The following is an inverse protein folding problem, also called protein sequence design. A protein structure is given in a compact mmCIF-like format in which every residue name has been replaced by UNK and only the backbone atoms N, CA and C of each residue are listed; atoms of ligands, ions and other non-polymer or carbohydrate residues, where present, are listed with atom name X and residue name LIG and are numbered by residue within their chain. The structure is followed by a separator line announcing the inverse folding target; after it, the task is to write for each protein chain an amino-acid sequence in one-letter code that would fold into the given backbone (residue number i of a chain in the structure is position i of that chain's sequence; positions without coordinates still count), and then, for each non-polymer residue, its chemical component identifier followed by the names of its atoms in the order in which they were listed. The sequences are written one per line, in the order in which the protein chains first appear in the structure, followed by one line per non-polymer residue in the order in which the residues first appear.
data_IF_075397213149
#
_entry.id   IF_075397213149
#
_cell.length_a   1.000
_cell.length_b   1.000
_cell.length_c   1.000
_cell.angle_alpha   90.00
_cell.angle_beta   90.00
_cell.angle_gamma   90.00
#
_symmetry.space_group_name_H-M   'P 1'
#
loop_
_entity.id
_entity.type
_entity.pdbx_description
1 polymer ?
#
# COMPACT_ATOMS: atom_id res chain seq x y z
N UNK A 1 -5.77 -8.78 -14.09
CA UNK A 1 -6.83 -9.23 -13.23
C UNK A 1 -7.40 -8.63 -12.35
N UNK A 2 -7.42 -7.30 -11.99
CA UNK A 2 -8.83 -6.50 -11.68
C UNK A 2 -9.96 -5.80 -12.85
N UNK A 3 -9.69 -5.80 -14.25
CA UNK A 3 -11.18 -6.28 -14.53
C UNK A 3 -11.69 -6.99 -14.67
N UNK A 4 -11.04 -8.59 -14.80
CA UNK A 4 -11.64 -10.05 -15.24
C UNK A 4 -12.45 -10.49 -13.51
N UNK A 5 -11.59 -10.46 -12.18
CA UNK A 5 -12.46 -9.87 -11.06
C UNK A 5 -13.30 -9.25 -10.62
N UNK A 6 -13.65 -8.12 -11.99
CA UNK A 6 -14.45 -7.23 -11.83
C UNK A 6 -15.67 -6.87 -10.18
N UNK A 7 -16.34 -8.15 -10.91
CA UNK A 7 -17.64 -8.74 -10.16
C UNK A 7 -17.62 -9.56 -8.70
N UNK A 8 -16.76 -9.78 -8.46
CA UNK A 8 -15.86 -10.36 -7.17
C UNK A 8 -15.87 -9.22 -6.32
N UNK A 9 -15.45 -8.74 -6.82
CA UNK A 9 -14.43 -7.43 -6.03
C UNK A 9 -15.62 -6.43 -5.86
N UNK A 10 -16.26 -6.28 -6.75
CA UNK A 10 -17.93 -5.43 -6.64
C UNK A 10 -18.63 -6.20 -5.20
N UNK A 11 -18.96 -7.50 -5.60
CA UNK A 11 -19.47 -7.89 -4.24
C UNK A 11 -19.26 -8.12 -3.22
N UNK A 12 -17.45 -8.29 -2.96
CA UNK A 12 -17.21 -7.97 -1.74
C UNK A 12 -17.09 -7.14 -1.07
N UNK A 13 -17.20 -5.70 -1.96
CA UNK A 13 -17.17 -4.38 -1.44
C UNK A 13 -18.43 -4.23 -1.13
N UNK A 14 -19.53 -4.60 -1.89
CA UNK A 14 -21.18 -4.45 -1.19
C UNK A 14 -21.26 -5.07 0.28
N UNK A 15 -20.60 -6.44 0.70
CA UNK A 15 -20.52 -6.63 1.44
C UNK A 15 -20.47 -6.18 2.67
N UNK A 16 -18.90 -4.97 2.42
CA UNK A 16 -18.57 -4.33 3.35
C UNK A 16 -19.23 -3.17 3.88
N UNK A 17 -19.66 -3.07 2.43
CA UNK A 17 -20.49 -1.87 2.87
C UNK A 17 -21.94 -1.69 3.68
N UNK A 18 -22.14 -3.02 3.45
CA UNK A 18 -23.55 -3.15 4.37
C UNK A 18 -23.30 -3.54 5.84
N UNK A 19 -22.17 -4.59 5.99
CA UNK A 19 -21.91 -4.31 7.24
C UNK A 19 -21.21 -2.54 7.62
N UNK A 20 -21.06 -2.10 7.31
CA UNK A 20 -19.84 -0.72 7.81
C UNK A 20 -21.80 0.10 7.97
N UNK A 21 -22.66 -0.30 6.92
CA UNK A 21 -23.98 0.79 7.15
C UNK A 21 -24.47 0.22 8.84
N UNK A 22 -24.41 -1.19 8.76
CA UNK A 22 -25.17 -2.04 9.95
C UNK A 22 -24.38 -1.45 11.58
N UNK A 23 -23.31 -0.78 11.58
CA UNK A 23 -22.11 -0.87 12.47
C UNK A 23 -22.25 0.96 12.47
N UNK A 24 -22.94 1.30 12.25
CA UNK A 24 -23.05 3.38 11.97
C UNK A 24 -21.83 3.91 11.85
N UNK A 25 -21.63 3.35 10.80
CA UNK A 25 -19.81 4.00 10.25
C UNK A 25 -20.26 5.36 9.45
N UNK A 26 -19.83 6.50 9.85
CA UNK A 26 -20.10 7.59 9.20
C UNK A 26 -20.29 7.64 7.43
N UNK A 27 -21.36 8.29 7.19
CA UNK A 27 -21.48 8.54 5.78
C UNK A 27 -20.21 9.07 5.23
N UNK A 28 -19.62 10.18 5.23
CA UNK A 28 -18.20 10.15 4.73
C UNK A 28 -17.07 9.34 4.42
N UNK A 29 -17.38 8.14 5.64
CA UNK A 29 -16.16 7.05 5.58
C UNK A 29 -16.94 5.82 4.84
N UNK A 30 -18.22 5.53 4.73
CA UNK A 30 -19.04 4.58 3.93
C UNK A 30 -18.60 4.84 2.58
N UNK A 31 -19.01 6.20 1.70
CA UNK A 31 -18.55 7.01 0.39
C UNK A 31 -17.09 6.93 -0.04
N UNK A 32 -15.86 6.88 1.08
CA UNK A 32 -14.88 6.35 0.73
C UNK A 32 -14.65 5.07 0.28
N UNK A 33 -15.24 3.77 1.18
CA UNK A 33 -15.41 2.32 1.03
C UNK A 33 -16.02 2.26 -0.08
N UNK A 34 -17.04 2.30 -0.58
CA UNK A 34 -17.63 2.58 -1.79
C UNK A 34 -16.79 2.46 -3.08
N UNK A 35 -16.58 1.27 -4.14
CA UNK A 35 -16.19 1.00 -5.05
C UNK A 35 -17.66 0.78 -6.05
N UNK A 36 -17.31 1.53 -7.21
CA UNK A 36 -17.98 1.16 -8.25
C UNK A 36 -17.20 0.46 -9.67
N UNK A 37 -18.24 0.16 -10.43
CA UNK A 37 -17.67 -0.39 -11.60
C UNK A 37 -16.86 0.62 -12.64
N UNK A 38 -16.87 2.23 -12.54
CA UNK A 38 -16.07 2.91 -13.14
C UNK A 38 -14.74 3.28 -12.08
N UNK A 39 -15.28 3.09 -10.75
CA UNK A 39 -14.10 2.92 -10.07
C UNK A 39 -13.06 2.22 -10.20
N UNK A 40 -13.10 0.94 -10.40
CA UNK A 40 -12.14 -0.08 -10.43
C UNK A 40 -11.56 -0.43 -12.10
N UNK A 41 -12.41 0.51 -12.70
CA UNK A 41 -11.75 0.89 -14.50
C UNK A 41 -10.73 1.76 -14.50
N UNK A 42 -10.78 3.14 -13.53
CA UNK A 42 -10.09 3.91 -12.67
C UNK A 42 -8.98 3.44 -12.51
N UNK A 43 -9.42 2.89 -11.27
CA UNK A 43 -8.11 1.47 -10.56
C UNK A 43 -7.09 1.17 -11.39
N UNK A 44 -7.35 0.21 -13.10
CA UNK A 44 -6.60 -0.41 -13.67
C UNK A 44 -5.99 0.76 -14.43
N UNK A 45 -6.72 2.13 -15.13
CA UNK A 45 -6.02 2.45 -15.48
C UNK A 45 -4.92 3.71 -14.99
N UNK A 46 -5.35 3.87 -13.32
CA UNK A 46 -4.52 4.78 -12.87
C UNK A 46 -2.82 3.53 -12.51
N UNK A 47 -3.16 2.22 -12.08
CA UNK A 47 -1.85 1.06 -12.10
C UNK A 47 -1.38 1.24 -14.02
N UNK A 48 -2.08 1.15 -14.68
CA UNK A 48 -1.22 1.09 -16.25
C UNK A 48 -0.31 2.60 -16.08
N UNK A 49 -0.70 3.88 -15.34
CA UNK A 49 0.09 5.33 -15.57
C UNK A 49 1.28 4.83 -14.50
N UNK A 50 1.35 4.18 -14.03
CA UNK A 50 2.01 3.97 -12.41
C UNK A 50 3.41 3.17 -13.32
N UNK A 51 3.05 1.89 -13.93
CA UNK A 51 3.80 1.67 -15.04
C UNK A 51 4.69 2.23 -15.94
N UNK A 52 4.18 3.51 -16.71
CA UNK A 52 4.89 4.03 -17.77
C UNK A 52 5.80 5.40 -16.99
N UNK A 53 5.29 5.39 -15.73
CA UNK A 53 6.55 6.18 -15.00
C UNK A 53 7.82 6.01 -15.30
N UNK A 54 8.51 7.17 -15.02
CA UNK A 54 9.93 6.57 -15.52
C UNK A 54 10.23 6.09 -14.23
N UNK A 55 11.28 4.96 -14.29
CA UNK A 55 11.50 4.33 -13.23
C UNK A 55 12.27 4.97 -12.61
N UNK A 56 12.16 4.94 -10.98
CA UNK A 56 12.96 5.34 -9.77
C UNK A 56 14.06 5.38 -9.37
N UNK A 57 14.32 3.98 -9.94
CA UNK A 57 16.05 3.07 -9.69
C UNK A 57 16.81 3.93 -10.15
N UNK A 58 17.90 3.58 -9.73
CA UNK A 58 19.72 3.77 -10.55
C UNK A 58 19.74 5.15 -11.11
N UNK A 59 18.68 5.95 -10.47
CA UNK A 59 18.80 7.29 -10.80
C UNK A 59 19.61 8.08 -10.54
N UNK A 60 20.83 8.82 -11.19
CA UNK A 60 21.83 9.35 -11.07
C UNK A 60 21.74 10.97 -10.60
N UNK A 61 21.28 11.42 -9.54
CA UNK A 61 20.55 12.37 -8.40
C UNK A 61 21.65 13.77 -8.69
N UNK A 62 23.24 13.02 -8.42
CA UNK A 62 23.95 14.27 -8.05
C UNK A 62 25.12 13.26 -7.97
N UNK A 63 26.76 14.07 -8.79
CA UNK A 63 27.56 13.46 -8.81
C UNK A 63 28.92 14.97 -9.25
N UNK A 64 29.67 14.60 -8.30
CA UNK A 64 30.85 15.12 -8.38
C UNK A 64 32.33 14.70 -7.68
N UNK A 65 33.20 15.77 -7.93
CA UNK A 65 34.52 15.01 -7.57
C UNK A 65 35.33 16.15 -6.50
N UNK A 66 36.10 15.47 -5.43
CA UNK A 66 36.79 16.11 -4.30
C UNK A 66 37.79 16.54 -4.76
N UNK A 67 38.03 17.69 -5.39
CA UNK A 67 39.32 18.83 -5.83
C UNK A 67 40.63 18.24 -5.07
N UNK A 68 40.67 17.53 -3.51
CA UNK A 68 41.92 17.85 -2.81
C UNK A 68 42.54 15.99 -3.23
N UNK A 69 41.92 15.11 -3.26
CA UNK A 69 42.02 13.88 -3.67
C UNK A 69 41.22 13.15 -4.95
N UNK A 70 40.87 14.03 -5.72
CA UNK A 70 40.68 13.12 -7.04
C UNK A 70 39.33 12.42 -6.96
N UNK A 71 38.41 12.11 -5.87
CA UNK A 71 37.71 11.10 -5.54
C UNK A 71 36.29 11.69 -6.24
N UNK A 72 35.90 10.35 -6.59
CA UNK A 72 34.45 10.91 -7.46
C UNK A 72 33.27 10.35 -6.76
N UNK A 73 32.49 11.31 -6.99
CA UNK A 73 31.24 10.66 -5.81
C UNK A 73 29.67 10.63 -6.74
N UNK A 74 28.79 9.75 -6.88
CA UNK A 74 27.75 9.87 -7.63
C UNK A 74 26.36 9.18 -6.20
N UNK A 75 25.27 9.97 -6.12
CA UNK A 75 24.16 10.15 -5.41
C UNK A 75 23.06 8.92 -6.36
N UNK A 76 23.26 8.21 -6.17
CA UNK A 76 22.12 6.88 -6.78
C UNK A 76 20.67 6.85 -5.86
N UNK A 77 19.67 6.59 -7.12
CA UNK A 77 18.16 6.61 -6.00
C UNK A 77 18.17 4.88 -6.12
N UNK A 78 17.93 4.52 -4.45
CA UNK A 78 17.55 3.18 -4.20
C UNK A 78 16.42 2.64 -3.22
N UNK A 79 16.05 1.03 -3.34
CA UNK A 79 14.82 1.56 -2.72
C UNK A 79 15.34 1.25 -1.29
N UNK A 80 14.13 1.91 -0.73
CA UNK A 80 13.75 1.87 0.67
C UNK A 80 14.18 0.61 1.63
N UNK A 81 13.14 -0.42 0.94
CA UNK A 81 13.72 -1.72 1.73
C UNK A 81 12.12 -2.20 2.01
N UNK A 82 11.49 -2.60 2.83
CA UNK A 82 10.23 -2.72 3.49
C UNK A 82 9.33 -2.10 4.00
N UNK A 83 8.28 -1.51 3.35
CA UNK A 83 7.39 -0.19 3.76
C UNK A 83 5.92 -1.09 4.30
N UNK A 84 5.79 -0.48 5.64
CA UNK A 84 4.61 -0.75 6.19
C UNK A 84 3.59 0.07 5.69
N UNK A 85 2.27 0.06 5.58
CA UNK A 85 1.10 0.72 5.11
C UNK A 85 0.61 0.66 5.56
N UNK A 86 -0.74 1.34 6.78
CA UNK A 86 -1.71 1.49 7.75
C UNK A 86 -2.93 2.40 7.10
N UNK A 87 -3.62 1.80 6.53
CA UNK A 87 -4.84 2.59 5.68
C UNK A 87 -6.35 2.01 6.40
N UNK A 88 -6.93 3.40 6.49
CA UNK A 88 -8.44 3.51 6.76
C UNK A 88 -9.36 3.47 5.48
N UNK A 89 -10.54 2.74 5.11
CA UNK A 89 -11.63 2.80 4.19
C UNK A 89 -11.32 3.44 3.23
N UNK A 90 -10.57 2.87 2.71
CA UNK A 90 -9.67 3.08 1.10
C UNK A 90 -8.94 1.92 0.41
N UNK A 91 -10.00 1.21 -0.56
CA UNK A 91 -9.92 -0.03 -0.78
C UNK A 91 -9.02 -0.03 -1.53
N UNK A 92 -8.92 1.10 -2.84
CA UNK A 92 -8.17 1.44 -3.34
C UNK A 92 -6.55 1.13 -3.53
N UNK A 93 -6.28 2.07 -2.25
CA UNK A 93 -4.75 2.28 -1.88
C UNK A 93 -3.94 0.59 -1.45
N UNK A 94 -5.13 -0.27 -1.45
CA UNK A 94 -4.79 -1.77 -1.40
C UNK A 94 -3.70 -1.67 -2.82
N UNK A 95 -4.28 -1.47 -3.72
CA UNK A 95 -3.37 -1.63 -5.34
C UNK A 95 -2.35 -0.54 -5.05
N UNK A 96 -3.06 0.82 -5.47
CA UNK A 96 -2.45 1.97 -5.55
C UNK A 96 -0.38 1.76 -4.56
N UNK A 97 -0.22 0.95 -3.34
CA UNK A 97 0.56 1.05 -2.68
C UNK A 97 1.20 -0.23 -3.31
N UNK A 98 0.50 -0.85 -3.55
CA UNK A 98 1.25 -2.44 -3.59
C UNK A 98 1.89 -2.15 -5.35
N UNK A 99 1.43 -1.54 -6.01
CA UNK A 99 2.31 -1.11 -7.22
C UNK A 99 3.34 -0.28 -7.15
N UNK A 100 2.93 0.95 -6.57
CA UNK A 100 3.77 1.89 -6.15
C UNK A 100 5.45 1.41 -5.61
N UNK A 101 5.26 0.21 -4.54
CA UNK A 101 5.91 -0.18 -3.93
C UNK A 101 6.84 -1.07 -5.01
N UNK A 102 6.04 -1.58 -5.83
CA UNK A 102 6.99 -2.89 -6.54
C UNK A 102 7.57 -2.02 -7.57
N UNK A 103 7.02 -0.81 -8.16
CA UNK A 103 7.72 -0.03 -9.32
C UNK A 103 8.79 0.86 -8.61
N UNK A 104 9.34 0.56 -7.21
CA UNK A 104 10.17 1.16 -6.87
C UNK A 104 11.59 0.35 -5.84
N UNK A 105 10.89 -1.17 -5.86
CA UNK A 105 11.70 -1.60 -5.93
C UNK A 105 11.65 -2.41 -3.91
N UNK A 106 10.32 -1.46 -3.83
CA UNK A 106 10.23 -2.07 -2.22
C UNK A 106 9.40 -3.31 -1.57
N UNK A 107 9.36 -4.06 -0.73
CA UNK A 107 8.12 -4.59 -0.31
C UNK A 107 7.59 -4.26 0.46
N UNK A 108 5.73 -4.67 0.07
CA UNK A 108 4.91 -3.68 1.23
C UNK A 108 4.37 -4.66 1.90
N UNK A 109 3.68 -4.44 3.46
CA UNK A 109 3.47 -5.05 4.37
C UNK A 109 1.58 -4.40 4.52
N UNK A 110 0.81 -4.67 3.87
CA UNK A 110 -0.25 -3.64 3.99
C UNK A 110 -1.93 -4.54 5.33
N UNK A 111 -1.80 -3.34 5.73
CA UNK A 111 -3.03 -3.30 6.62
C UNK A 111 -3.96 -2.43 6.72
N UNK A 112 -5.03 -2.84 5.78
CA UNK A 112 -6.30 -2.05 5.47
C UNK A 112 -7.55 -2.25 7.16
N UNK A 113 -8.19 -1.10 6.87
CA UNK A 113 -9.36 -1.14 8.08
C UNK A 113 -10.21 -2.08 8.32
N UNK A 114 -10.59 -2.39 8.96
CA UNK A 114 -11.51 -3.46 9.74
C UNK A 114 -12.75 -3.71 8.86
N UNK A 115 -13.11 -2.10 8.15
CA UNK A 115 -14.90 -2.05 7.50
C UNK A 115 -14.31 -2.18 6.23
N UNK A 116 -13.38 -2.70 5.31
CA UNK A 116 -12.99 -2.83 4.03
C UNK A 116 -12.24 -4.39 3.55
N UNK A 117 -12.24 -4.87 4.75
CA UNK A 117 -11.15 -6.26 4.80
C UNK A 117 -11.89 -7.49 3.73
N UNK A 118 -12.91 -7.67 3.32
CA UNK A 118 -13.26 -8.40 1.98
C UNK A 118 -12.57 -8.11 1.02
N UNK A 119 -12.63 -7.11 0.78
CA UNK A 119 -12.73 -6.27 -0.06
C UNK A 119 -10.94 -5.71 -0.80
N UNK A 120 -10.60 -5.39 0.31
CA UNK A 120 -9.22 -5.79 0.46
C UNK A 120 -8.10 -7.26 0.05
N UNK A 121 -8.99 -8.04 0.75
CA UNK A 121 -8.42 -9.43 0.44
C UNK A 121 -8.60 -9.77 -0.98
N UNK A 122 -9.68 -9.33 -1.64
CA UNK A 122 -10.05 -9.39 -2.80
C UNK A 122 -9.16 -9.00 -4.22
N UNK A 123 -9.00 -7.40 -3.49
CA UNK A 123 -8.26 -6.89 -4.44
C UNK A 123 -6.74 -7.39 -3.87
N UNK A 124 -6.07 -7.99 -2.97
CA UNK A 124 -4.64 -8.73 -2.50
C UNK A 124 -4.55 -9.85 -3.31
N UNK A 125 -5.82 -10.85 -3.30
CA UNK A 125 -5.70 -11.84 -4.33
C UNK A 125 -5.41 -11.58 -5.98
N UNK A 126 -5.86 -10.50 -6.35
CA UNK A 126 -5.72 -10.02 -7.64
C UNK A 126 -3.84 -9.81 -7.77
N UNK A 127 -3.77 -9.30 -6.74
CA UNK A 127 -2.12 -8.98 -6.62
C UNK A 127 -1.28 -10.35 -6.98
N UNK A 128 -1.95 -11.28 -5.64
CA UNK A 128 -0.78 -12.34 -5.48
C UNK A 128 -0.98 -13.13 -7.05
N UNK A 129 -2.10 -13.29 -7.83
CA UNK A 129 -2.69 -14.00 -8.90
C UNK A 129 -1.45 -13.13 -9.83
N UNK A 130 -1.51 -11.70 -10.18
CA UNK A 130 -0.72 -11.22 -11.42
C UNK A 130 1.12 -11.59 -11.10
N UNK A 131 1.53 -11.67 -9.89
CA UNK A 131 2.99 -12.30 -9.60
C UNK A 131 3.19 -13.34 -9.63
N UNK A 132 2.03 -14.28 -9.39
CA UNK A 132 2.26 -16.09 -9.26
C UNK A 132 2.00 -15.92 -11.38
N UNK A 133 1.49 -15.37 -11.83
CA UNK A 133 1.15 -15.40 -13.75
C UNK A 133 2.88 -15.35 -14.23
N UNK A 134 3.44 -14.07 -13.78
CA UNK A 134 4.52 -13.34 -13.90
C UNK A 134 5.93 -13.97 -13.27
N UNK A 135 5.61 -15.12 -12.38
CA UNK A 135 6.45 -15.94 -11.70
C UNK A 135 7.65 -15.13 -11.23
N UNK A 136 6.92 -13.96 -10.18
CA UNK A 136 7.71 -13.06 -9.41
C UNK A 136 7.44 -13.59 -7.90
N UNK A 137 8.09 -13.39 -6.93
CA UNK A 137 8.11 -13.59 -5.48
C UNK A 137 6.71 -13.01 -5.00
N UNK A 138 5.54 -14.01 -4.52
CA UNK A 138 4.41 -13.44 -4.21
C UNK A 138 4.65 -12.86 -2.72
N UNK A 139 5.81 -12.96 -1.99
CA UNK A 139 6.06 -12.18 -0.65
C UNK A 139 6.68 -10.74 -0.80
N UNK A 140 6.35 -10.33 -1.66
CA UNK A 140 6.59 -9.24 -2.52
C UNK A 140 5.77 -8.07 -2.42
N UNK A 141 4.57 -8.50 -1.89
CA UNK A 141 2.76 -7.84 -1.36
C UNK A 141 2.88 -8.76 0.01
N UNK A 142 2.81 -8.73 1.04
CA UNK A 142 2.09 -9.21 1.94
C UNK A 142 0.93 -8.09 2.45
N UNK A 143 -0.19 -8.69 2.91
CA UNK A 143 -1.71 -8.74 3.38
C UNK A 143 -1.94 -9.14 4.48
N UNK A 144 -2.21 -8.10 5.71
CA UNK A 144 -2.42 -8.65 6.70
C UNK A 144 -4.03 -8.69 7.35
N UNK A 145 -4.29 -9.81 7.13
CA UNK A 145 -6.03 -10.26 7.44
C UNK A 145 -6.62 -10.12 8.70
N UNK A 146 -5.29 -10.03 9.80
CA UNK A 146 -6.04 -10.04 10.73
C UNK A 146 -6.27 -8.25 11.23
N UNK A 147 -7.69 -8.34 11.51
CA UNK A 147 -8.21 -6.64 12.05
C UNK A 147 -7.69 -6.65 13.12
N UNK A 148 -6.99 -7.39 14.18
CA UNK A 148 -6.69 -6.91 15.85
C UNK A 148 -5.90 -5.95 15.36
N UNK A 149 -5.88 -4.61 16.57
CA UNK A 149 -5.47 -3.67 16.74
C UNK A 149 -3.77 -4.49 17.15
N UNK A 150 -3.89 -5.31 17.90
CA UNK A 150 -2.55 -5.75 18.20
C UNK A 150 -1.56 -6.22 17.24
N UNK A 151 -2.00 -6.78 15.83
CA UNK A 151 -1.44 -6.35 14.77
C UNK A 151 -0.62 -5.37 14.30
N UNK A 152 -1.44 -4.01 14.22
CA UNK A 152 -0.63 -2.57 14.40
C UNK A 152 0.27 -2.59 15.24
N UNK A 153 0.30 -2.54 16.99
CA UNK A 153 1.24 -2.33 18.02
C UNK A 153 2.26 -3.05 17.32
N UNK A 154 2.10 -4.28 17.02
CA UNK A 154 3.22 -5.30 16.58
C UNK A 154 4.00 -4.81 15.20
N UNK A 155 3.23 -4.32 14.41
CA UNK A 155 4.26 -3.23 13.54
C UNK A 155 4.83 -2.20 13.01
N UNK A 156 4.33 -1.26 14.39
CA UNK A 156 4.67 -0.20 14.90
C UNK A 156 6.06 -0.38 15.63
N UNK A 157 6.43 -1.38 16.17
CA UNK A 157 7.88 -1.83 16.74
C UNK A 157 8.68 -3.05 16.33
N UNK A 158 8.14 -2.77 14.86
CA UNK A 158 8.98 -4.27 13.98
C UNK A 158 10.30 -3.27 13.31
N UNK A 159 11.54 -2.69 13.95
CA UNK A 159 12.64 -1.89 14.64
C UNK A 159 13.19 -3.10 13.32
N UNK A 160 14.33 -2.52 12.36
CA UNK A 160 14.97 -3.61 12.02
C UNK A 160 14.50 -4.26 10.96
N UNK A 161 12.94 -4.85 11.01
CA UNK A 161 12.12 -5.60 10.01
C UNK A 161 11.47 -4.93 9.18
N UNK A 162 11.15 -3.46 9.12
CA UNK A 162 10.36 -2.88 8.90
C UNK A 162 11.10 -1.20 8.60
N UNK A 163 11.39 -0.82 7.42
CA UNK A 163 12.33 0.30 7.09
C UNK A 163 11.45 1.39 7.56
N UNK A 164 9.66 1.73 7.41
CA UNK A 164 9.09 2.74 7.30
C UNK A 164 7.86 2.40 7.03
N UNK A 165 7.02 2.75 8.04
CA UNK A 165 5.64 2.98 8.12
C UNK A 165 4.86 4.34 7.64
N UNK A 166 3.81 4.36 6.37
CA UNK A 166 3.36 5.00 5.92
C UNK A 166 1.29 5.05 5.77
N UNK A 167 1.18 5.69 7.35
CA UNK A 167 -0.09 5.69 8.01
C UNK A 167 -0.89 6.79 6.55
N UNK A 168 -2.16 6.32 6.04
CA UNK A 168 -3.15 6.75 5.09
C UNK A 168 -4.74 6.90 5.98
N UNK A 169 -5.17 7.70 6.98
CA UNK A 169 -6.29 7.35 7.30
C UNK A 169 -6.58 9.32 7.75
N UNK A 170 -7.57 9.02 8.71
CA UNK A 170 -7.52 10.53 9.64
C UNK A 170 -6.70 10.84 10.26
N UNK A 171 -6.61 12.19 11.14
CA UNK A 171 -5.67 12.56 12.18
C UNK A 171 -5.59 11.85 12.90
N UNK A 172 -6.53 10.97 14.13
CA UNK A 172 -6.35 10.28 14.74
C UNK A 172 -5.01 8.93 14.31
N UNK A 173 -5.60 8.26 13.35
CA UNK A 173 -4.43 7.32 13.01
C UNK A 173 -3.08 7.60 13.01
N UNK A 174 -2.81 8.92 12.19
CA UNK A 174 -1.74 9.64 11.92
C UNK A 174 -0.69 10.18 13.47
N UNK A 175 -1.51 10.63 13.87
CA UNK A 175 -1.05 11.28 15.78
C UNK A 175 -0.93 9.67 16.52
N UNK A 176 -1.52 8.53 15.88
CA UNK A 176 -1.65 7.26 17.46
C UNK A 176 -0.14 6.68 16.61
N UNK A 177 -0.12 6.35 15.34
CA UNK A 177 0.62 5.66 14.63
C UNK A 177 2.41 6.33 14.75
N UNK A 178 2.58 8.12 14.56
CA UNK A 178 3.76 9.27 14.67
C UNK A 178 3.85 8.76 16.10
N UNK A 179 3.14 8.19 17.34
CA UNK A 179 3.63 8.48 18.81
C UNK A 179 4.02 7.81 19.04
N UNK A 180 3.62 6.16 18.63
CA UNK A 180 3.89 5.13 18.76
C UNK A 180 4.73 3.97 18.27
N UNK A 181 4.45 4.51 16.97
CA UNK A 181 5.92 4.25 16.39
C UNK A 181 7.34 3.99 16.64
N UNK A 182 8.28 2.72 16.71
CA UNK A 182 8.85 2.62 16.55
C UNK A 182 10.16 3.12 15.34
N UNK A 183 9.36 2.09 14.42
CA UNK A 183 9.60 2.19 12.99
C UNK A 183 9.84 3.47 12.20
N UNK A 184 10.47 4.54 11.65
CA UNK A 184 10.47 5.56 10.96
C UNK A 184 9.40 5.71 10.47
N UNK A 185 8.51 7.03 10.26
CA UNK A 185 7.30 7.24 9.74
C UNK A 185 7.04 8.72 8.94
N UNK A 186 6.52 8.24 7.67
CA UNK A 186 6.21 9.32 6.45
C UNK A 186 4.81 9.44 6.42
N UNK A 187 4.58 11.19 6.51
CA UNK A 187 3.05 11.49 6.44
C UNK A 187 2.62 12.32 5.47
#
# INVERSE_FOLDING_TARGET
FLLSNKNEILKANQADVERAKSNNISAPMINRLVLTSEKIDQLSRDVEKIAQMQDPLDQTLESWTNATNGLQFTKVSVPIGVIGIIYESRPNVTIDAACLCLRSGNISILRGGSECIETNKKLYECIQDALKDLNFDTHLVCFIENTDRSFVEELLKAEGDIDVIIPRGGKSLIETISKNSKVPTIK
#
